data_IF_156964791853
#
_entry.id   IF_156964791853
#
_cell.length_a   1.000
_cell.length_b   1.000
_cell.length_c   1.000
_cell.angle_alpha   90.00
_cell.angle_beta   90.00
_cell.angle_gamma   90.00
#
_symmetry.space_group_name_H-M   'P 1'
#
loop_
_entity.id
_entity.type
_entity.pdbx_description
1 polymer ?
#
# COMPACT_ATOMS: atom_id res chain seq x y z
N UNK A 1 4.53 -67.52 31.05
CA UNK A 1 5.35 -66.79 31.25
C UNK A 1 5.43 -65.40 30.03
N UNK A 2 4.29 -64.25 30.52
CA UNK A 2 3.89 -63.53 29.53
C UNK A 2 5.54 -63.10 28.81
N UNK A 3 5.47 -62.81 27.41
CA UNK A 3 6.63 -62.15 26.70
C UNK A 3 5.99 -60.77 26.55
N UNK A 4 6.70 -59.74 27.61
CA UNK A 4 6.73 -58.62 27.71
C UNK A 4 7.07 -57.65 26.61
N UNK A 5 7.38 -58.14 25.52
CA UNK A 5 7.89 -56.97 24.16
C UNK A 5 6.93 -57.25 23.02
N UNK A 6 5.96 -57.61 23.31
CA UNK A 6 4.84 -57.60 22.37
C UNK A 6 3.96 -56.79 22.20
N UNK A 7 4.25 -55.82 23.06
CA UNK A 7 2.77 -54.44 23.00
C UNK A 7 3.29 -53.47 22.32
N UNK A 8 3.17 -53.37 21.15
CA UNK A 8 3.82 -51.86 20.49
C UNK A 8 2.40 -50.82 20.64
N UNK A 9 2.32 -50.56 21.24
CA UNK A 9 1.18 -49.12 21.29
C UNK A 9 1.03 -48.15 20.00
N UNK A 10 -0.07 -48.05 19.79
CA UNK A 10 -0.07 -47.09 18.53
C UNK A 10 -0.68 -45.54 19.22
N UNK A 11 0.47 -44.74 19.05
CA UNK A 11 0.54 -43.07 19.55
C UNK A 11 -0.90 -43.01 18.59
N UNK A 12 -2.07 -42.24 18.80
CA UNK A 12 -2.99 -41.69 18.66
C UNK A 12 -3.29 -40.28 18.95
N UNK A 13 -2.68 -39.43 18.05
CA UNK A 13 -2.77 -38.18 18.24
C UNK A 13 -4.45 -37.59 18.08
N UNK A 14 -4.76 -37.35 19.22
CA UNK A 14 -6.15 -36.54 19.08
C UNK A 14 -6.29 -35.15 19.40
N UNK A 15 -6.75 -34.71 17.84
CA UNK A 15 -7.05 -33.34 17.71
C UNK A 15 -7.95 -32.69 18.21
N UNK A 16 -8.09 -31.85 19.48
CA UNK A 16 -9.35 -31.25 19.97
C UNK A 16 -10.04 -30.92 18.05
N UNK A 17 -11.58 -31.36 18.31
CA UNK A 17 -12.13 -30.77 17.02
C UNK A 17 -13.21 -29.58 17.23
N UNK A 18 -13.02 -28.85 18.71
CA UNK A 18 -14.04 -28.21 18.82
C UNK A 18 -13.13 -27.07 20.33
N UNK A 19 -13.45 -25.78 20.05
CA UNK A 19 -12.77 -24.83 20.87
C UNK A 19 -12.68 -24.75 22.05
N UNK A 20 -13.38 -25.41 22.73
CA UNK A 20 -13.45 -25.56 24.59
C UNK A 20 -12.03 -26.72 24.99
N UNK A 21 -12.49 -27.62 24.06
CA UNK A 21 -10.87 -28.77 24.34
C UNK A 21 -9.91 -28.38 24.54
N UNK A 22 -8.80 -29.19 25.61
CA UNK A 22 -7.63 -28.94 25.31
C UNK A 22 -6.77 -29.25 24.38
N UNK A 23 -5.99 -28.04 23.73
CA UNK A 23 -5.35 -28.74 22.72
C UNK A 23 -5.85 -28.55 21.85
N UNK A 24 -7.15 -27.51 21.65
CA UNK A 24 -7.31 -26.73 20.36
C UNK A 24 -6.75 -26.03 19.90
N UNK A 25 -6.12 -25.57 18.63
CA UNK A 25 -4.93 -25.12 17.98
C UNK A 25 -6.11 -24.48 17.15
N UNK A 26 -6.25 -23.01 17.06
CA UNK A 26 -6.83 -22.47 16.18
C UNK A 26 -6.32 -22.85 14.87
N UNK A 27 -6.99 -23.13 13.28
CA UNK A 27 -6.39 -23.07 12.51
C UNK A 27 -5.82 -22.33 11.91
N UNK A 28 -4.53 -22.01 11.82
CA UNK A 28 -3.91 -20.99 11.78
C UNK A 28 -4.47 -19.89 10.62
N UNK A 29 -5.05 -19.16 10.95
CA UNK A 29 -5.29 -18.20 9.50
C UNK A 29 -4.05 -17.90 8.73
N UNK A 30 -4.20 -18.55 7.27
CA UNK A 30 -2.77 -18.39 6.71
C UNK A 30 -2.64 -16.80 6.71
N UNK A 31 -1.52 -16.26 6.89
CA UNK A 31 -1.34 -14.55 7.03
C UNK A 31 -1.77 -14.21 5.48
N UNK A 32 -3.35 -13.92 5.13
CA UNK A 32 -3.27 -13.20 3.91
C UNK A 32 -2.86 -11.36 4.00
N UNK A 33 -2.15 -11.35 4.67
CA UNK A 33 -1.45 -9.81 5.15
C UNK A 33 -0.61 -9.21 4.28
N UNK A 34 0.35 -10.00 3.15
CA UNK A 34 1.54 -9.53 2.23
C UNK A 34 0.43 -8.89 1.08
N UNK A 35 -0.36 -9.68 0.39
CA UNK A 35 -0.37 -8.99 -1.17
C UNK A 35 -1.50 -7.89 -0.93
N UNK A 36 -2.00 -7.77 0.38
CA UNK A 36 -3.65 -6.80 0.53
C UNK A 36 -2.53 -5.25 0.97
N UNK A 37 -1.61 -5.27 1.23
CA UNK A 37 -0.80 -4.24 1.14
C UNK A 37 -0.22 -3.26 0.34
N UNK A 38 0.36 -4.11 -0.35
CA UNK A 38 1.70 -4.16 -1.95
C UNK A 38 0.33 -3.13 -2.51
N UNK A 39 -0.66 -3.91 -3.17
CA UNK A 39 -1.34 -3.81 -3.96
C UNK A 39 -2.30 -2.26 -3.66
N UNK A 40 -2.92 -2.08 -2.04
CA UNK A 40 -3.80 -1.28 -1.51
C UNK A 40 -1.91 0.37 -1.42
N UNK A 41 -1.00 0.28 -1.28
CA UNK A 41 -0.53 0.99 -1.81
C UNK A 41 0.03 1.38 -3.14
N UNK A 42 0.23 0.60 -3.78
CA UNK A 42 0.39 0.60 -5.37
C UNK A 42 -1.19 1.67 -5.78
N UNK A 43 -2.14 1.40 -5.26
CA UNK A 43 -3.75 1.91 -5.77
C UNK A 43 -3.63 3.15 -5.54
N UNK A 44 -2.98 3.69 -3.86
CA UNK A 44 -3.23 4.86 -3.51
C UNK A 44 -2.15 5.46 -3.97
N UNK A 45 -0.93 5.37 -4.40
CA UNK A 45 0.24 5.82 -5.34
C UNK A 45 -0.30 6.23 -6.49
N UNK A 46 -0.96 5.38 -7.55
CA UNK A 46 -1.46 5.84 -8.84
C UNK A 46 -2.53 6.39 -8.43
N UNK A 47 -3.80 6.92 -7.52
CA UNK A 47 -4.69 8.12 -6.86
C UNK A 47 -3.54 8.93 -6.82
N UNK A 48 -2.76 9.16 -6.39
CA UNK A 48 -1.92 9.84 -5.51
C UNK A 48 -1.39 10.72 -6.96
N UNK A 49 -0.83 10.04 -8.15
CA UNK A 49 -0.41 10.45 -9.30
C UNK A 49 -1.85 11.19 -10.16
N UNK A 50 -2.77 10.63 -10.19
CA UNK A 50 -4.06 10.81 -10.91
C UNK A 50 -4.61 12.44 -10.75
N UNK A 51 -4.37 12.55 -8.80
CA UNK A 51 -4.84 13.91 -7.98
C UNK A 51 -3.71 14.65 -8.69
N UNK A 52 -2.48 14.81 -8.48
CA UNK A 52 -1.35 15.34 -8.85
C UNK A 52 -1.76 15.98 -10.77
N UNK A 53 -1.97 15.22 -11.39
CA UNK A 53 -2.29 15.16 -12.71
C UNK A 53 -3.48 16.26 -12.75
N UNK A 54 -3.99 16.22 -12.29
CA UNK A 54 -5.51 17.13 -11.89
C UNK A 54 -5.58 18.25 -11.60
N UNK A 55 -4.37 18.71 -10.25
CA UNK A 55 -4.03 19.95 -10.12
C UNK A 55 -3.27 21.05 -11.33
N UNK A 56 -2.56 20.05 -11.75
CA UNK A 56 -1.75 20.40 -13.22
C UNK A 56 -2.63 21.44 -14.02
N UNK A 57 -3.67 20.41 -14.32
CA UNK A 57 -4.45 20.31 -15.49
C UNK A 57 -5.96 21.73 -14.84
N UNK A 58 -5.71 21.90 -13.52
CA UNK A 58 -6.37 22.87 -12.94
C UNK A 58 -6.02 24.09 -12.97
N UNK A 59 -4.48 24.42 -12.66
CA UNK A 59 -3.60 25.63 -12.52
C UNK A 59 -3.24 25.44 -14.20
N UNK A 60 -2.95 24.92 -15.07
CA UNK A 60 -3.14 25.47 -16.78
C UNK A 60 -4.13 25.73 -17.05
N UNK A 61 -5.65 25.34 -16.97
CA UNK A 61 -6.92 25.80 -16.98
C UNK A 61 -7.09 27.70 -16.26
N UNK A 62 -6.55 27.74 -15.05
CA UNK A 62 -6.63 28.92 -14.63
C UNK A 62 -5.79 30.13 -15.35
N UNK A 63 -4.60 29.62 -15.75
CA UNK A 63 -3.44 30.13 -16.26
C UNK A 63 -3.81 30.40 -17.25
N UNK A 64 -4.57 29.64 -18.30
CA UNK A 64 -5.38 29.77 -19.86
C UNK A 64 -6.29 31.07 -19.75
N UNK A 65 -7.23 31.00 -18.72
CA UNK A 65 -7.97 31.66 -18.54
C UNK A 65 -7.99 33.21 -18.35
N UNK A 66 -6.66 33.09 -17.26
CA UNK A 66 -6.36 34.27 -17.08
C UNK A 66 -5.77 35.40 -18.13
N UNK A 67 -5.02 34.45 -18.90
CA UNK A 67 -3.79 34.77 -20.25
C UNK A 67 -4.97 35.61 -21.34
N UNK A 68 -6.42 34.80 -21.54
CA UNK A 68 -6.99 35.37 -22.55
C UNK A 68 -8.39 35.61 -22.47
N UNK A 69 -9.13 35.84 -20.64
CA UNK A 69 -9.63 36.74 -20.28
C UNK A 69 -9.47 37.19 -18.68
N UNK A 70 -8.61 38.45 -18.60
CA UNK A 70 -8.30 38.46 -17.35
C UNK A 70 -9.39 38.83 -15.92
N UNK A 71 -10.11 39.36 -16.44
CA UNK A 71 -11.49 39.96 -15.81
C UNK A 71 -12.22 38.35 -15.13
N UNK A 72 -12.03 37.71 -15.87
CA UNK A 72 -13.02 36.39 -15.37
C UNK A 72 -12.46 35.56 -14.89
N UNK A 73 -11.21 35.95 -13.83
CA UNK A 73 -10.40 34.80 -13.11
C UNK A 73 -9.75 35.48 -12.24
N UNK A 74 -9.68 35.21 -10.38
CA UNK A 74 -8.96 35.96 -9.79
C UNK A 74 -7.39 35.35 -9.81
N UNK A 75 -6.21 36.46 -9.86
CA UNK A 75 -4.52 36.04 -10.03
C UNK A 75 -4.31 35.51 -8.75
N UNK A 76 -5.04 35.27 -7.77
CA UNK A 76 -4.75 34.42 -6.69
C UNK A 76 -5.46 32.93 -6.68
N UNK A 77 -6.40 32.76 -7.17
CA UNK A 77 -6.78 31.62 -7.38
C UNK A 77 -5.72 30.81 -8.36
N UNK A 78 -5.28 31.96 -9.94
CA UNK A 78 -4.70 31.15 -10.29
C UNK A 78 -3.13 30.70 -9.35
N UNK A 79 -2.73 31.63 -8.96
CA UNK A 79 -1.50 31.51 -8.40
C UNK A 79 -1.73 30.10 -7.05
N UNK A 80 -2.58 30.31 -6.60
CA UNK A 80 -2.92 29.11 -5.24
C UNK A 80 -3.06 27.87 -6.10
N UNK A 81 -3.56 27.43 -7.45
CA UNK A 81 -3.47 26.37 -7.93
C UNK A 81 -1.87 26.31 -8.49
N UNK A 82 -1.30 27.11 -8.87
CA UNK A 82 -0.16 26.77 -9.54
C UNK A 82 0.54 26.45 -8.49
N UNK A 83 1.06 27.29 -7.19
CA UNK A 83 1.55 26.55 -6.12
C UNK A 83 1.06 25.00 -5.58
N UNK A 84 -0.28 24.76 -5.31
CA UNK A 84 -0.70 23.46 -5.13
C UNK A 84 -0.20 22.22 -6.38
N UNK A 85 -0.19 22.81 -7.38
CA UNK A 85 0.08 21.54 -8.69
C UNK A 85 1.79 21.97 -8.06
N UNK A 86 2.42 22.33 -8.28
CA UNK A 86 4.08 22.32 -8.02
C UNK A 86 3.98 21.72 -6.79
N UNK A 87 3.52 21.92 -5.59
CA UNK A 87 4.45 21.56 -4.40
C UNK A 87 3.86 19.89 -4.35
N UNK A 88 2.59 19.65 -4.65
CA UNK A 88 2.17 17.96 -4.79
C UNK A 88 2.91 17.38 -6.26
N UNK A 89 3.58 17.99 -7.08
CA UNK A 89 4.38 17.60 -7.97
C UNK A 89 5.64 16.96 -7.14
N UNK A 90 6.13 18.25 -6.58
CA UNK A 90 7.81 17.81 -5.90
C UNK A 90 7.76 16.86 -4.74
N UNK A 91 6.25 16.62 -3.90
CA UNK A 91 6.24 15.60 -2.90
C UNK A 91 6.07 14.00 -4.08
N UNK A 92 5.17 14.28 -4.97
CA UNK A 92 5.09 13.06 -5.81
C UNK A 92 6.49 12.84 -6.12
N UNK A 93 7.33 13.36 -6.64
CA UNK A 93 8.82 13.06 -7.02
C UNK A 93 9.76 12.73 -6.19
N UNK A 94 9.77 13.35 -4.89
CA UNK A 94 10.27 12.93 -3.51
C UNK A 94 10.03 11.62 -3.81
N UNK A 95 8.74 11.14 -3.25
CA UNK A 95 8.29 10.08 -2.91
C UNK A 95 8.81 8.94 -4.08
N UNK A 96 8.55 9.21 -5.57
CA UNK A 96 9.28 7.92 -6.32
C UNK A 96 10.76 7.73 -6.28
N UNK A 97 11.18 8.79 -5.95
CA UNK A 97 12.84 9.10 -5.98
C UNK A 97 13.41 7.83 -4.83
N UNK A 98 12.59 8.12 -3.55
CA UNK A 98 13.07 7.31 -2.28
C UNK A 98 12.45 6.05 -2.42
N UNK A 99 11.05 5.60 -3.10
CA UNK A 99 11.24 3.67 -3.70
C UNK A 99 12.19 3.33 -4.74
N UNK A 100 12.56 4.67 -5.49
CA UNK A 100 13.14 3.28 -6.74
C UNK A 100 14.52 3.83 -5.92
N UNK A 101 15.02 3.96 -4.95
CA UNK A 101 16.35 4.38 -3.86
C UNK A 101 16.06 2.97 -3.16
N UNK A 102 14.67 2.73 -2.23
CA UNK A 102 15.14 1.90 -1.64
C UNK A 102 15.27 0.39 -2.55
N UNK A 103 14.33 0.15 -3.39
CA UNK A 103 14.62 -0.85 -4.30
C UNK A 103 15.98 -0.92 -5.06
N UNK A 104 16.65 -0.31 -5.51
CA UNK A 104 18.04 -0.14 -5.61
C UNK A 104 19.05 -0.72 -4.46
N UNK A 105 18.66 -0.74 -3.41
CA UNK A 105 19.68 -0.34 -1.97
C UNK A 105 18.86 -2.14 -1.63
N UNK A 106 17.71 -2.34 -1.75
CA UNK A 106 17.61 -4.19 -1.78
C UNK A 106 18.04 -4.71 -2.20
N UNK A 107 17.84 -4.66 -3.91
CA UNK A 107 18.90 -5.69 -5.10
C UNK A 107 20.74 -5.44 -4.70
N UNK A 108 20.75 -4.25 -4.40
CA UNK A 108 22.41 -4.34 -4.03
C UNK A 108 23.06 -4.88 -2.76
N UNK A 109 21.81 -5.10 -1.76
CA UNK A 109 22.11 -5.76 -0.44
C UNK A 109 22.50 -7.23 -0.69
N UNK A 110 22.13 -7.90 -1.87
CA UNK A 110 22.74 -9.13 -2.53
C UNK A 110 24.08 -9.55 -2.86
#
# INVERSE_FOLDING_TARGET
MFNVNAAKGDIVHMMATHKSHFGFQEPRKAARKSEDFVTDFAQAMKDAFYRVNDLQHESDRLTHALAVRPDSVDIHDVTIAAEKARISLLLTKSIVERVTQGYRELVNLR
#
